data_IF_767807178928
#
_entry.id   IF_767807178928
#
_cell.length_a   1.000
_cell.length_b   1.000
_cell.length_c   1.000
_cell.angle_alpha   90.00
_cell.angle_beta   90.00
_cell.angle_gamma   90.00
#
_symmetry.space_group_name_H-M   'P 1'
#
loop_
_entity.id
_entity.type
_entity.pdbx_description
1 polymer ?
#
# COMPACT_ATOMS: atom_id res chain seq x y z
N UNK A 1 24.38 12.43 22.25
CA UNK A 1 22.78 12.20 21.99
C UNK A 1 23.58 10.92 20.94
N UNK A 2 23.45 9.79 21.37
CA UNK A 2 23.75 8.32 20.36
C UNK A 2 23.17 8.59 19.08
N UNK A 3 23.43 8.26 17.63
CA UNK A 3 22.77 7.68 16.52
C UNK A 3 22.43 6.65 16.63
N UNK A 4 21.20 6.32 17.07
CA UNK A 4 20.26 5.22 16.97
C UNK A 4 20.05 5.27 15.80
N UNK A 5 21.12 4.05 15.27
CA UNK A 5 20.24 3.63 13.69
C UNK A 5 19.15 3.02 14.03
N UNK A 6 17.94 4.09 13.08
CA UNK A 6 16.48 3.51 12.32
C UNK A 6 16.56 2.28 11.70
N UNK A 7 16.27 1.04 12.59
CA UNK A 7 16.19 -0.49 11.67
C UNK A 7 14.70 0.23 10.48
N UNK A 8 14.77 -0.24 9.98
CA UNK A 8 14.13 -0.16 8.74
C UNK A 8 13.63 -1.31 8.42
N UNK A 9 12.61 -2.21 8.80
CA UNK A 9 12.05 -3.64 8.31
C UNK A 9 12.33 -3.92 7.11
N UNK A 10 12.14 -5.32 6.73
CA UNK A 10 12.49 -5.72 5.48
C UNK A 10 11.55 -5.12 4.51
N UNK A 11 12.33 -4.65 2.97
CA UNK A 11 11.58 -4.49 1.79
C UNK A 11 10.90 -5.45 1.22
N UNK A 12 9.28 -5.00 1.22
CA UNK A 12 8.46 -6.10 0.81
C UNK A 12 7.94 -5.37 -0.65
N UNK A 13 7.62 -6.03 -1.47
CA UNK A 13 6.95 -5.40 -2.58
C UNK A 13 5.73 -5.81 -3.33
N UNK A 14 4.61 -4.99 -3.14
CA UNK A 14 3.35 -5.42 -3.35
C UNK A 14 2.83 -4.95 -4.52
N UNK A 15 2.70 -5.81 -6.09
CA UNK A 15 2.35 -5.88 -7.38
C UNK A 15 0.93 -5.08 -7.07
N UNK A 16 0.29 -3.86 -7.47
CA UNK A 16 -0.89 -3.83 -7.67
C UNK A 16 -1.52 -3.90 -9.07
N UNK A 17 -2.67 -5.11 -8.54
CA UNK A 17 -3.77 -5.68 -9.46
C UNK A 17 -4.27 -4.60 -10.22
N UNK A 18 -4.09 -3.51 -10.22
CA UNK A 18 -4.99 -2.45 -10.97
C UNK A 18 -4.24 -2.65 -12.59
N UNK A 19 -3.01 -2.68 -12.17
CA UNK A 19 -2.26 -2.58 -13.75
C UNK A 19 -2.72 -3.97 -14.57
N UNK A 20 -3.11 -4.70 -14.33
CA UNK A 20 -3.48 -6.29 -15.00
C UNK A 20 -4.56 -5.82 -15.44
N UNK A 21 -4.67 -7.03 -16.48
CA UNK A 21 -6.14 -7.40 -17.23
C UNK A 21 -7.14 -7.82 -16.25
N UNK A 22 -8.23 -7.04 -16.53
CA UNK A 22 -9.18 -7.88 -15.31
C UNK A 22 -9.32 -8.84 -15.64
N UNK A 23 -9.56 -9.10 -17.47
CA UNK A 23 -10.16 -10.03 -17.71
C UNK A 23 -9.30 -12.24 -17.37
N UNK A 24 -8.16 -11.54 -17.00
CA UNK A 24 -7.25 -12.70 -16.22
C UNK A 24 -6.62 -12.30 -15.03
N UNK A 25 -7.33 -12.08 -14.27
CA UNK A 25 -6.62 -11.69 -12.66
C UNK A 25 -6.22 -12.86 -12.39
N UNK A 26 -6.71 -14.27 -12.68
CA UNK A 26 -6.28 -15.49 -11.94
C UNK A 26 -4.93 -15.70 -12.23
N UNK A 27 -4.23 -15.36 -13.58
CA UNK A 27 -3.26 -15.57 -14.73
C UNK A 27 -2.29 -14.52 -13.75
N UNK A 28 -3.11 -12.96 -13.16
CA UNK A 28 -2.17 -12.01 -13.24
C UNK A 28 -1.56 -12.17 -11.99
N UNK A 29 -2.16 -12.85 -10.65
CA UNK A 29 -2.22 -13.23 -9.36
C UNK A 29 -0.84 -14.53 -9.48
N UNK A 30 -0.85 -15.61 -10.40
CA UNK A 30 0.14 -16.47 -10.46
C UNK A 30 1.64 -16.01 -10.76
N UNK A 31 1.10 -14.85 -11.84
CA UNK A 31 2.42 -14.24 -12.10
C UNK A 31 3.21 -13.52 -11.25
N UNK A 32 2.32 -12.38 -10.35
CA UNK A 32 2.67 -11.95 -8.93
C UNK A 32 3.91 -12.85 -8.12
N UNK A 33 3.14 -14.06 -8.30
CA UNK A 33 3.87 -15.04 -6.76
C UNK A 33 5.47 -15.72 -7.70
N UNK A 34 5.26 -15.70 -8.89
CA UNK A 34 6.11 -16.29 -9.80
C UNK A 34 7.61 -15.40 -9.57
N UNK A 35 6.83 -14.01 -10.13
CA UNK A 35 8.01 -12.78 -9.97
C UNK A 35 8.80 -12.81 -8.70
N UNK A 36 8.36 -13.50 -7.69
CA UNK A 36 8.85 -13.66 -6.51
C UNK A 36 8.00 -12.88 -5.22
N UNK A 37 7.01 -11.91 -5.54
CA UNK A 37 6.19 -11.05 -4.46
C UNK A 37 5.29 -11.94 -3.49
N UNK A 38 5.30 -11.59 -2.44
CA UNK A 38 4.88 -12.07 -1.18
C UNK A 38 2.93 -11.56 -0.94
N UNK A 39 3.17 -10.26 -1.68
CA UNK A 39 2.11 -9.16 -1.43
C UNK A 39 1.37 -9.04 -2.86
N UNK A 40 -0.07 -8.73 -2.57
CA UNK A 40 -0.79 -8.44 -4.02
C UNK A 40 -1.52 -7.10 -3.40
N UNK A 41 -1.39 -5.62 -3.89
CA UNK A 41 -2.05 -4.37 -3.86
C UNK A 41 -3.45 -4.27 -4.51
N UNK A 42 -4.60 -4.28 -3.79
CA UNK A 42 -5.63 -4.40 -4.45
C UNK A 42 -6.61 -2.92 -3.94
N UNK A 43 -6.32 -2.23 -5.18
CA UNK A 43 -6.96 -0.72 -4.87
C UNK A 43 -8.19 -0.72 -5.00
N UNK A 44 -9.42 -0.79 -4.75
CA UNK A 44 -10.56 -0.43 -4.33
C UNK A 44 -11.24 0.54 -4.43
N UNK A 45 -12.13 1.14 -5.51
CA UNK A 45 -12.35 2.48 -5.70
C UNK A 45 -13.75 2.58 -5.94
N UNK A 46 -14.42 3.63 -4.99
CA UNK A 46 -15.78 3.66 -5.37
C UNK A 46 -16.99 4.96 -6.42
N UNK A 47 -15.80 5.18 -7.41
CA UNK A 47 -16.22 6.71 -7.80
C UNK A 47 -16.77 8.03 -6.82
N UNK A 48 -16.79 7.72 -5.58
CA UNK A 48 -17.03 9.01 -4.73
C UNK A 48 -15.98 9.54 -4.24
N UNK A 49 -14.64 8.44 -3.36
CA UNK A 49 -13.74 9.80 -3.25
C UNK A 49 -12.69 9.74 -3.70
N UNK A 50 -13.17 9.00 -5.15
CA UNK A 50 -11.93 9.34 -6.36
C UNK A 50 -12.58 9.02 -7.31
N UNK A 51 -12.71 9.37 -8.88
CA UNK A 51 -13.23 9.31 -9.41
C UNK A 51 -12.89 8.73 -10.71
N UNK A 52 -12.65 7.06 -10.15
CA UNK A 52 -13.01 6.00 -10.81
C UNK A 52 -13.25 5.02 -9.96
N UNK A 53 -13.85 3.63 -11.13
CA UNK A 53 -14.89 2.73 -9.84
C UNK A 53 -13.66 1.69 -10.37
N UNK A 54 -13.23 0.95 -9.67
CA UNK A 54 -12.59 -0.88 -9.89
C UNK A 54 -13.26 -1.94 -9.44
N UNK A 55 -13.08 -2.41 -8.41
CA UNK A 55 -13.81 -3.61 -8.40
C UNK A 55 -14.25 -3.63 -6.57
N UNK A 56 -14.51 -4.54 -5.94
CA UNK A 56 -15.23 -4.62 -4.82
C UNK A 56 -15.03 -5.93 -4.34
N UNK A 57 -15.89 -6.15 -3.25
CA UNK A 57 -15.88 -7.47 -1.64
C UNK A 57 -15.01 -8.64 -3.15
N UNK A 58 -16.76 -9.30 -3.77
CA UNK A 58 -16.58 -10.06 -4.71
C UNK A 58 -15.19 -10.45 -5.31
N UNK A 59 -14.27 -9.69 -5.66
CA UNK A 59 -13.44 -9.56 -6.34
C UNK A 59 -12.38 -10.37 -5.20
N UNK A 60 -12.03 -9.42 -4.24
CA UNK A 60 -11.19 -10.02 -3.07
C UNK A 60 -11.60 -11.72 -2.56
N UNK A 61 -12.81 -12.24 -2.14
CA UNK A 61 -13.27 -13.49 -2.04
C UNK A 61 -12.31 -14.72 -3.48
N UNK A 62 -12.63 -13.93 -5.03
CA UNK A 62 -12.67 -14.61 -5.40
C UNK A 62 -10.52 -14.79 -5.76
N UNK A 63 -9.96 -13.63 -5.45
CA UNK A 63 -8.67 -13.81 -4.95
C UNK A 63 -8.65 -14.80 -4.17
N UNK A 64 -8.71 -14.39 -2.90
CA UNK A 64 -8.55 -15.42 -1.78
C UNK A 64 -8.89 -17.33 -2.34
N UNK A 65 -9.66 -17.17 -2.51
CA UNK A 65 -10.00 -18.75 -3.48
C UNK A 65 -8.77 -18.90 -4.38
N UNK A 66 -8.00 -18.32 -5.17
CA UNK A 66 -7.03 -18.41 -6.13
C UNK A 66 -5.53 -18.51 -6.14
N UNK A 67 -5.02 -17.71 -4.83
CA UNK A 67 -4.10 -17.11 -4.05
C UNK A 67 -3.79 -17.62 -2.52
N UNK A 68 -2.88 -17.62 -2.15
CA UNK A 68 -2.38 -17.37 -0.52
C UNK A 68 -0.95 -16.62 -0.79
N UNK A 69 -1.43 -15.34 -1.58
CA UNK A 69 -0.50 -14.05 -1.45
C UNK A 69 -1.15 -13.32 -0.34
N UNK A 70 -0.33 -12.21 0.61
CA UNK A 70 -1.36 -11.20 1.59
C UNK A 70 -2.02 -10.57 0.26
N UNK A 71 -3.03 -10.45 0.67
CA UNK A 71 -3.99 -9.63 0.42
C UNK A 71 -4.39 -8.00 0.98
N UNK A 72 -3.54 -7.05 0.13
CA UNK A 72 -3.30 -5.66 0.44
C UNK A 72 -4.01 -4.85 0.13
N UNK A 73 -5.69 -4.67 1.03
CA UNK A 73 -6.58 -3.81 0.62
C UNK A 73 -6.83 -2.35 1.16
N UNK A 74 -6.41 -1.50 -0.11
CA UNK A 74 -6.45 -0.55 -0.19
C UNK A 74 -7.96 0.10 -0.73
N UNK A 75 -8.49 0.79 0.10
CA UNK A 75 -9.92 1.14 0.14
C UNK A 75 -9.85 2.75 0.26
N UNK A 76 -9.68 2.88 -1.49
CA UNK A 76 -10.60 4.65 -1.59
C UNK A 76 -12.05 4.51 -1.90
N UNK A 77 -12.55 4.59 -0.58
CA UNK A 77 -13.97 4.98 -0.77
C UNK A 77 -14.48 5.40 0.27
N UNK A 78 -15.47 6.19 0.32
CA UNK A 78 -15.75 6.69 0.99
C UNK A 78 -16.89 6.31 2.23
N UNK A 79 -16.59 6.62 3.32
CA UNK A 79 -16.92 5.95 4.19
C UNK A 79 -16.46 4.66 4.41
N UNK A 80 -15.49 4.39 4.30
CA UNK A 80 -15.08 2.77 4.23
C UNK A 80 -15.32 1.96 5.34
N UNK A 81 -15.83 2.29 6.40
CA UNK A 81 -16.06 1.53 7.72
C UNK A 81 -17.42 1.18 7.27
N UNK A 82 -18.42 1.01 6.29
CA UNK A 82 -19.56 0.36 6.13
C UNK A 82 -19.20 -0.77 5.22
N UNK A 83 -17.94 -0.95 4.64
CA UNK A 83 -17.74 -2.50 3.87
C UNK A 83 -16.37 -3.12 4.06
N UNK A 84 -15.76 -2.52 5.68
CA UNK A 84 -14.56 -3.41 6.56
C UNK A 84 -15.28 -4.55 6.63
N UNK A 85 -16.12 -4.93 7.27
CA UNK A 85 -16.25 -6.00 7.35
C UNK A 85 -16.77 -7.32 6.24
N UNK A 86 -17.49 -6.98 5.72
CA UNK A 86 -17.38 -7.60 4.54
C UNK A 86 -15.91 -8.15 3.59
N UNK A 87 -14.86 -7.13 3.64
CA UNK A 87 -13.65 -7.42 2.42
C UNK A 87 -13.03 -8.21 3.45
N UNK A 88 -12.79 -8.13 5.30
CA UNK A 88 -12.47 -8.79 6.11
C UNK A 88 -12.59 -10.37 6.16
N UNK A 89 -14.39 -10.21 5.75
CA UNK A 89 -14.91 -11.53 5.51
C UNK A 89 -14.33 -12.42 4.05
N UNK A 90 -14.17 -11.88 3.35
CA UNK A 90 -13.64 -12.35 2.05
C UNK A 90 -12.05 -12.44 1.58
N UNK A 91 -11.25 -12.24 2.83
CA UNK A 91 -9.99 -12.45 3.09
C UNK A 91 -8.76 -12.00 3.19
N UNK A 92 -9.21 -10.56 3.08
CA UNK A 92 -8.22 -9.62 3.17
C UNK A 92 -7.49 -9.59 4.40
N UNK A 93 -6.21 -9.78 4.53
CA UNK A 93 -4.99 -10.12 5.22
C UNK A 93 -4.61 -8.47 5.73
N UNK A 94 -5.13 -7.26 5.17
CA UNK A 94 -5.00 -5.87 5.40
C UNK A 94 -5.86 -5.22 4.89
N UNK A 95 -6.61 -4.29 6.00
CA UNK A 95 -7.35 -3.21 5.13
C UNK A 95 -6.70 -1.91 5.57
N UNK A 96 -6.12 -1.08 4.19
CA UNK A 96 -5.95 0.49 4.65
C UNK A 96 -6.86 1.29 3.54
N UNK A 97 -7.29 2.37 4.58
CA UNK A 97 -8.01 3.43 4.96
C UNK A 97 -7.59 4.75 5.06
N UNK A 98 -8.30 5.47 3.87
CA UNK A 98 -7.82 6.98 3.89
C UNK A 98 -8.06 7.58 5.13
N UNK A 99 -7.41 8.55 5.89
CA UNK A 99 -7.38 9.42 6.87
C UNK A 99 -8.60 10.54 6.48
N UNK A 100 -8.45 10.96 5.69
CA UNK A 100 -9.62 11.55 4.82
C UNK A 100 -11.14 10.73 4.80
N UNK A 101 -10.91 9.77 4.34
CA UNK A 101 -12.53 9.01 3.91
C UNK A 101 -13.45 9.09 5.05
N UNK A 102 -13.33 9.08 6.18
CA UNK A 102 -13.69 8.60 7.89
C UNK A 102 -13.96 9.83 8.19
N UNK A 103 -15.08 10.15 9.20
CA UNK A 103 -14.97 11.00 10.11
C UNK A 103 -14.10 10.32 11.16
N UNK A 104 -14.09 9.11 11.59
CA UNK A 104 -14.07 8.65 13.07
C UNK A 104 -12.73 7.75 12.95
N UNK A 105 -11.48 8.10 12.33
CA UNK A 105 -10.42 7.19 11.90
C UNK A 105 -9.83 5.99 13.12
N UNK A 106 -10.66 6.73 14.19
CA UNK A 106 -9.46 5.63 15.58
C UNK A 106 -10.86 4.42 15.63
N UNK A 107 -11.94 5.24 15.66
CA UNK A 107 -13.29 3.98 15.22
C UNK A 107 -12.87 2.98 14.09
N UNK A 108 -12.54 3.55 12.81
CA UNK A 108 -12.16 2.66 12.05
C UNK A 108 -11.31 1.32 12.29
N UNK A 109 -10.37 2.64 12.37
CA UNK A 109 -9.11 1.44 13.15
C UNK A 109 -9.68 0.42 13.78
N UNK A 110 -10.29 0.76 15.17
CA UNK A 110 -10.86 -0.67 15.62
C UNK A 110 -11.49 -1.84 15.52
N UNK A 111 -12.33 -1.47 14.36
CA UNK A 111 -12.91 -2.10 14.08
C UNK A 111 -12.43 -2.81 12.77
N UNK A 112 -11.10 -2.69 12.24
CA UNK A 112 -10.06 -3.71 11.31
C UNK A 112 -9.41 -4.50 12.87
N UNK A 113 -8.91 -4.01 13.86
CA UNK A 113 -8.05 -4.99 14.82
C UNK A 113 -8.88 -5.46 15.39
N UNK A 114 -9.89 -5.28 16.07
CA UNK A 114 -10.82 -6.29 16.59
C UNK A 114 -11.04 -7.35 16.30
N UNK A 115 -10.68 -7.73 14.47
CA UNK A 115 -10.76 -8.77 13.67
C UNK A 115 -9.79 -9.36 13.74
N UNK A 116 -8.98 -8.98 14.24
CA UNK A 116 -7.49 -10.04 13.89
C UNK A 116 -7.00 -9.42 12.88
N UNK A 117 -7.16 -8.47 11.83
CA UNK A 117 -6.32 -7.96 10.69
C UNK A 117 -5.86 -7.16 10.92
N UNK A 118 -4.57 -7.11 10.05
CA UNK A 118 -3.74 -5.58 9.74
C UNK A 118 -4.45 -4.36 9.04
N UNK A 119 -4.01 -3.70 10.12
CA UNK A 119 -4.56 -1.87 9.64
C UNK A 119 -3.71 -1.29 9.18
N UNK A 120 -3.88 -0.61 7.95
CA UNK A 120 -2.93 0.31 7.27
C UNK A 120 -3.68 2.03 7.39
N UNK A 121 -2.82 2.60 7.81
CA UNK A 121 -3.74 4.53 7.38
C UNK A 121 -3.36 4.97 6.11
N UNK A 122 -3.84 5.24 5.12
CA UNK A 122 -3.44 6.09 3.81
C UNK A 122 -3.33 7.87 3.89
N UNK A 123 -2.50 8.64 3.61
CA UNK A 123 -2.78 9.72 3.60
C UNK A 123 -2.55 10.60 2.35
N UNK A 124 -3.35 10.72 1.87
CA UNK A 124 -3.27 12.18 0.26
C UNK A 124 -1.91 12.57 0.08
N UNK A 125 -1.32 13.18 -0.82
CA UNK A 125 -0.01 13.82 -1.12
C UNK A 125 -0.32 15.42 -0.41
N UNK A 126 -1.42 15.95 -0.20
CA UNK A 126 -1.33 17.41 0.48
C UNK A 126 -2.14 17.53 2.07
N UNK A 127 -1.83 15.83 2.33
CA UNK A 127 -2.52 15.77 3.85
C UNK A 127 -0.97 15.42 4.63
N UNK A 128 -0.82 16.56 5.77
CA UNK A 128 0.34 16.14 6.78
C UNK A 128 0.30 15.07 7.50
N UNK A 129 1.25 14.04 7.47
CA UNK A 129 2.07 13.34 8.29
C UNK A 129 1.17 13.14 9.52
N UNK A 130 1.39 14.80 10.76
CA UNK A 130 -0.04 14.31 11.89
C UNK A 130 -1.35 14.20 12.07
N UNK A 131 -1.89 13.65 10.57
CA UNK A 131 -3.11 13.18 10.77
C UNK A 131 -2.96 12.01 11.12
N UNK A 132 -1.68 11.15 10.57
CA UNK A 132 -2.01 9.76 12.04
C UNK A 132 -0.81 9.94 12.95
N UNK A 133 -0.39 11.08 13.36
CA UNK A 133 0.39 10.66 14.96
C UNK A 133 -0.65 10.25 15.99
N UNK A 134 -1.47 10.98 16.31
CA UNK A 134 -2.33 9.90 17.43
C UNK A 134 -2.52 8.44 17.45
N UNK A 135 -2.40 7.68 16.48
CA UNK A 135 -2.90 6.31 16.29
C UNK A 135 -1.60 5.84 15.69
N UNK A 136 -0.37 6.60 16.00
CA UNK A 136 0.63 5.47 15.40
C UNK A 136 0.54 3.88 15.90
N UNK A 137 -0.31 3.95 17.81
CA UNK A 137 -0.33 3.12 18.35
C UNK A 137 -0.82 2.31 17.90
N UNK A 138 -1.71 2.42 16.86
CA UNK A 138 -3.08 0.95 16.88
C UNK A 138 -3.07 0.91 15.26
N UNK A 139 -2.14 1.10 14.44
CA UNK A 139 -1.99 0.40 13.41
C UNK A 139 -0.52 -0.54 12.80
N UNK A 140 -0.77 -0.65 11.89
CA UNK A 140 1.02 -1.62 11.17
C UNK A 140 1.36 -0.91 9.90
N UNK A 141 0.75 0.38 9.37
CA UNK A 141 1.45 0.40 8.34
C UNK A 141 0.53 1.80 7.69
N UNK A 142 1.82 2.55 7.76
CA UNK A 142 1.42 4.39 6.64
C UNK A 142 1.54 3.97 5.46
N UNK A 143 0.75 4.28 4.58
CA UNK A 143 0.66 4.59 3.03
C UNK A 143 0.54 5.79 2.48
N UNK A 144 1.92 6.22 2.41
CA UNK A 144 2.02 7.55 1.77
C UNK A 144 1.45 7.39 0.26
N UNK A 145 0.38 8.09 -0.16
CA UNK A 145 0.80 8.36 -1.62
C UNK A 145 1.59 9.51 -2.44
N UNK A 146 2.00 9.13 -3.26
CA UNK A 146 2.95 9.66 -3.85
C UNK A 146 2.77 9.78 -5.27
N UNK A 147 1.38 9.95 -5.45
CA UNK A 147 0.37 10.06 -6.67
C UNK A 147 -1.36 10.93 -5.96
N UNK A 148 -1.84 11.35 -6.60
CA UNK A 148 -3.37 11.47 -6.30
C UNK A 148 -4.09 10.48 -6.83
N UNK A 149 -4.72 9.88 -5.27
CA UNK A 149 -5.51 8.44 -6.15
C UNK A 149 -6.26 8.22 -7.07
N UNK A 150 -7.11 7.39 -7.37
CA UNK A 150 -7.64 7.06 -8.36
C UNK A 150 -7.17 6.73 -9.91
N UNK A 151 -6.15 6.91 -10.34
CA UNK A 151 -5.04 6.28 -11.52
C UNK A 151 -4.10 5.65 -11.60
N UNK A 152 -4.04 4.80 -12.05
CA UNK A 152 -2.55 4.23 -12.44
C UNK A 152 -1.55 4.96 -13.35
N UNK A 153 -0.50 4.85 -13.48
CA UNK A 153 0.62 5.21 -14.13
C UNK A 153 0.74 6.93 -13.94
N UNK A 154 0.67 7.22 -13.05
CA UNK A 154 0.68 8.99 -12.70
C UNK A 154 2.43 8.87 -12.47
N UNK A 155 3.01 10.41 -12.33
CA UNK A 155 4.60 10.63 -12.05
C UNK A 155 4.33 10.54 -10.40
N UNK A 156 5.52 10.42 -10.14
CA UNK A 156 6.01 10.42 -8.48
C UNK A 156 6.40 11.76 -8.16
N UNK A 157 5.76 12.16 -7.06
CA UNK A 157 5.61 13.13 -6.30
C UNK A 157 6.33 13.51 -5.53
N UNK A 158 7.75 13.84 -5.27
CA UNK A 158 8.87 13.89 -4.26
C UNK A 158 8.93 14.12 -3.36
N UNK A 159 7.86 14.84 -3.12
CA UNK A 159 8.03 15.54 -1.56
C UNK A 159 7.02 14.52 -0.56
N UNK A 160 6.59 13.21 -0.58
CA UNK A 160 6.72 12.20 -0.56
C UNK A 160 8.10 11.64 0.37
N UNK A 161 8.76 11.31 -0.18
CA UNK A 161 10.10 11.13 0.46
C UNK A 161 10.21 11.81 1.94
N UNK A 162 10.30 13.09 1.46
CA UNK A 162 10.75 13.99 3.48
C UNK A 162 9.16 13.31 4.21
N UNK A 163 8.23 13.41 3.60
CA UNK A 163 7.56 12.78 4.41
C UNK A 163 7.34 11.60 5.16
N UNK A 164 8.01 10.19 4.26
CA UNK A 164 8.41 9.08 4.81
C UNK A 164 9.68 9.59 5.86
N UNK A 165 10.80 10.57 5.54
CA UNK A 165 11.79 10.65 6.88
C UNK A 165 11.35 11.37 7.73
N UNK A 166 10.23 12.02 7.96
CA UNK A 166 9.77 13.03 8.84
C UNK A 166 8.14 11.80 9.77
N UNK A 167 8.08 11.14 9.32
CA UNK A 167 7.26 9.76 9.81
C UNK A 167 7.91 8.60 10.50
N UNK A 168 9.44 8.32 10.12
CA UNK A 168 10.19 7.58 10.41
C UNK A 168 10.48 8.14 12.02
N UNK A 169 10.86 9.28 12.14
CA UNK A 169 11.17 10.42 13.32
C UNK A 169 10.13 10.46 13.95
N UNK A 170 9.15 10.44 13.93
CA UNK A 170 7.42 10.40 14.56
C UNK A 170 7.60 9.20 14.94
N UNK A 171 7.56 8.29 14.33
CA UNK A 171 7.19 6.69 14.90
C UNK A 171 8.38 6.30 15.98
N UNK A 172 9.74 6.95 16.58
CA UNK A 172 10.57 6.58 17.53
C UNK A 172 10.89 5.16 17.23
N UNK A 173 10.77 4.13 18.07
CA UNK A 173 11.29 3.03 18.05
C UNK A 173 10.07 2.39 17.89
N UNK A 174 8.95 2.26 17.20
CA UNK A 174 7.78 1.53 16.67
C UNK A 174 8.07 1.20 15.24
N UNK A 175 8.40 0.12 15.03
CA UNK A 175 8.86 -0.61 14.02
C UNK A 175 7.59 -0.73 13.22
N UNK A 176 6.68 0.33 12.08
CA UNK A 176 5.57 0.23 11.43
C UNK A 176 6.13 -0.08 10.04
N UNK A 177 5.55 -0.43 9.19
CA UNK A 177 5.48 -0.21 7.57
C UNK A 177 5.24 1.03 7.55
N UNK A 178 6.19 1.65 6.57
CA UNK A 178 5.77 2.61 5.12
C UNK A 178 5.70 2.07 4.30
N UNK A 179 4.40 2.34 3.40
CA UNK A 179 4.22 1.67 2.26
C UNK A 179 4.22 3.05 1.46
N UNK A 180 4.37 2.95 -0.16
CA UNK A 180 3.94 4.04 -0.95
C UNK A 180 3.68 3.39 -2.15
N UNK A 181 2.40 4.44 -2.62
CA UNK A 181 1.58 4.04 -3.82
C UNK A 181 2.03 5.18 -5.02
N UNK A 182 2.07 5.30 -5.95
CA UNK A 182 2.43 6.14 -6.86
C UNK A 182 3.67 6.36 -7.49
N UNK A 183 3.87 6.02 -8.68
CA UNK A 183 4.61 6.54 -9.80
C UNK A 183 6.39 5.43 -9.54
N UNK A 184 6.22 5.00 -8.88
CA UNK A 184 7.70 3.82 -8.63
C UNK A 184 8.27 3.08 -9.72
N UNK A 185 9.28 3.38 -10.10
CA UNK A 185 10.60 2.63 -10.76
C UNK A 185 11.50 2.61 -10.61
N UNK A 186 12.47 2.09 -11.01
CA UNK A 186 14.06 1.60 -10.99
C UNK A 186 14.38 2.70 -11.10
N UNK A 187 14.01 3.96 -11.51
CA UNK A 187 14.81 5.39 -11.79
C UNK A 187 14.79 6.28 -10.71
N UNK A 188 13.44 5.81 -9.54
CA UNK A 188 13.43 6.78 -8.40
C UNK A 188 13.57 5.62 -7.01
N UNK A 189 13.68 4.42 -7.10
CA UNK A 189 13.34 3.16 -6.15
C UNK A 189 14.78 3.44 -5.29
N UNK A 190 15.61 3.77 -5.41
CA UNK A 190 17.12 4.56 -4.29
C UNK A 190 17.14 5.05 -3.43
N UNK A 191 16.44 6.23 -3.90
CA UNK A 191 15.89 7.50 -3.33
C UNK A 191 14.73 7.39 -2.32
N UNK A 192 13.52 5.92 -2.80
CA UNK A 192 12.67 5.93 -2.05
C UNK A 192 13.13 4.75 -0.99
N UNK A 193 13.92 4.15 -0.76
CA UNK A 193 14.65 3.00 0.10
C UNK A 193 15.34 4.08 1.19
N UNK A 194 15.89 4.87 0.25
CA UNK A 194 17.33 5.88 1.33
C UNK A 194 15.66 6.85 2.30
N UNK A 195 14.60 6.76 1.69
CA UNK A 195 13.89 7.57 2.49
C UNK A 195 13.02 6.82 4.02
N UNK A 196 13.22 5.82 3.96
CA UNK A 196 12.75 4.85 4.64
C UNK A 196 11.54 3.79 4.78
N UNK A 197 10.93 4.41 3.46
CA UNK A 197 10.18 3.19 2.72
C UNK A 197 10.60 1.78 3.12
N UNK A 198 9.50 1.06 3.06
CA UNK A 198 9.81 -0.51 2.90
C UNK A 198 9.15 -1.43 2.51
N UNK A 199 7.63 -0.71 2.46
CA UNK A 199 6.42 -1.64 1.26
C UNK A 199 6.19 -0.55 -0.09
N UNK A 200 6.66 -1.65 -1.10
CA UNK A 200 6.42 -0.65 -2.62
C UNK A 200 5.39 -1.08 -3.41
N UNK A 201 4.70 -0.41 -3.26
CA UNK A 201 3.33 -0.55 -4.25
C UNK A 201 3.78 -0.36 -5.92
N UNK A 202 3.86 -1.47 -7.04
CA UNK A 202 4.20 -1.13 -8.33
C UNK A 202 3.29 -1.94 -9.18
N UNK A 203 2.44 -1.19 -9.67
CA UNK A 203 1.77 -1.61 -10.92
C UNK A 203 2.41 -1.54 -12.12
N UNK A 204 2.28 -0.95 -13.35
CA UNK A 204 2.77 -0.55 -14.88
C UNK A 204 4.31 -0.79 -14.35
N UNK A 205 4.99 -0.26 -13.99
CA UNK A 205 6.80 -0.79 -13.60
C UNK A 205 6.79 -2.29 -13.33
N UNK A 206 5.86 -3.21 -12.95
CA UNK A 206 6.27 -4.90 -13.11
C UNK A 206 5.08 -5.19 -14.27
N UNK A 207 3.88 -4.45 -14.52
CA UNK A 207 3.06 -5.72 -15.86
C UNK A 207 3.56 -5.18 -17.02
N UNK A 208 4.25 -4.22 -16.95
CA UNK A 208 4.82 -3.69 -18.54
C UNK A 208 6.19 -4.10 -18.54
N UNK A 209 7.02 -4.30 -17.76
CA UNK A 209 8.34 -4.48 -17.72
C UNK A 209 8.48 -5.74 -18.64
N UNK A 210 9.52 -6.19 -19.28
CA UNK A 210 9.97 -6.90 -20.07
C UNK A 210 10.37 -8.15 -19.26
N UNK A 211 11.04 -8.14 -18.30
CA UNK A 211 11.53 -8.85 -17.14
C UNK A 211 11.23 -8.71 -15.60
N UNK A 212 9.55 -8.23 -15.37
CA UNK A 212 9.25 -8.02 -14.17
C UNK A 212 9.88 -8.83 -12.81
N UNK A 213 10.53 -10.11 -13.44
CA UNK A 213 11.11 -10.68 -11.83
C UNK A 213 12.56 -9.82 -11.74
N UNK A 214 13.19 -9.75 -12.44
CA UNK A 214 14.42 -8.47 -12.60
C UNK A 214 13.94 -7.49 -11.65
N UNK A 215 12.84 -6.37 -12.71
CA UNK A 215 12.64 -5.48 -11.87
C UNK A 215 12.02 -5.64 -10.65
N UNK A 216 11.37 -6.10 -10.52
CA UNK A 216 11.00 -6.88 -9.01
C UNK A 216 12.23 -6.61 -8.00
N UNK A 217 13.53 -7.68 -8.81
CA UNK A 217 14.71 -7.37 -7.55
C UNK A 217 15.15 -6.12 -7.41
N UNK A 218 15.34 -5.52 -8.85
CA UNK A 218 15.69 -4.07 -8.24
C UNK A 218 14.92 -3.21 -7.39
N UNK A 219 13.89 -3.30 -7.46
CA UNK A 219 12.53 -2.80 -6.60
C UNK A 219 12.85 -2.97 -5.59
N UNK A 220 13.42 -4.14 -4.99
CA UNK A 220 13.40 -4.77 -3.49
C UNK A 220 14.63 -4.22 -2.86
N UNK A 221 15.68 -3.62 -3.48
CA UNK A 221 16.90 -4.28 -2.75
C UNK A 221 18.16 -2.82 -3.67
N UNK A 222 17.18 -2.04 -4.89
CA UNK A 222 17.86 -0.97 -5.47
C UNK A 222 18.56 -1.47 -6.56
N UNK A 223 18.99 -0.15 -7.12
CA UNK A 223 20.08 -0.54 -7.93
C UNK A 223 21.54 -0.85 -8.05
N UNK A 224 21.88 -0.70 -6.91
CA UNK A 224 23.30 -0.41 -6.26
C UNK A 224 24.16 0.18 -6.96
N UNK A 225 23.58 1.49 -7.02
CA UNK A 225 24.72 2.86 -7.63
C UNK A 225 24.82 3.10 -6.06
#
# INVERSE_FOLDING_TARGET
MSNQEITVPKTIIAPSILAADFTRMEEALHSIKEWGAEWVHCDVMDGMFVPNITFGQKMIEDFRKKSDLFLDVHLMVQAPERYIDEFIANGADMITVHAEATTHLHRTILQVRNQGVKVGVAINPATPINAVEEVLGDIDMVLLMSCDPGFGGQPFIPYALEKSRRLRKMMGENQLDIEVDGGVSEENIDEILDSGINVIVAGSALFKAKDPKKTLEVLRYGTGR
#
